data_IF_098090459228
#
_entry.id   IF_098090459228
#
_cell.length_a   1.000
_cell.length_b   1.000
_cell.length_c   1.000
_cell.angle_alpha   90.00
_cell.angle_beta   90.00
_cell.angle_gamma   90.00
#
_symmetry.space_group_name_H-M   'P 1'
#
loop_
_entity.id
_entity.type
_entity.pdbx_description
1 polymer ?
#
# COMPACT_ATOMS: atom_id res chain seq x y z
N UNK A 1 32.53 -38.09 41.27
CA UNK A 1 31.70 -38.07 40.24
C UNK A 1 30.52 -37.29 40.32
N UNK A 2 30.14 -36.58 38.94
CA UNK A 2 29.48 -35.86 38.56
C UNK A 2 28.05 -36.42 38.38
N UNK A 3 27.27 -35.81 39.10
CA UNK A 3 25.57 -35.79 38.34
C UNK A 3 25.14 -34.14 38.07
N UNK A 4 25.35 -33.46 37.06
CA UNK A 4 24.64 -32.44 36.53
C UNK A 4 23.28 -32.40 36.65
N UNK A 5 22.52 -32.23 36.98
CA UNK A 5 20.76 -32.47 36.49
C UNK A 5 20.47 -31.29 35.59
N UNK A 6 20.33 -31.18 34.54
CA UNK A 6 19.68 -30.61 33.52
C UNK A 6 18.41 -30.42 33.26
N UNK A 7 17.97 -28.60 33.67
CA UNK A 7 17.11 -28.46 33.36
C UNK A 7 16.87 -27.66 32.28
N UNK A 8 15.86 -28.52 30.98
CA UNK A 8 15.51 -28.31 29.92
C UNK A 8 14.64 -27.37 30.39
N UNK A 9 14.50 -26.18 30.40
CA UNK A 9 14.01 -24.43 30.13
C UNK A 9 13.26 -24.81 28.74
N UNK A 10 12.62 -25.64 28.04
CA UNK A 10 11.52 -25.33 26.77
C UNK A 10 11.31 -23.54 26.55
N UNK A 11 12.32 -22.98 26.02
CA UNK A 11 11.99 -21.51 25.47
C UNK A 11 11.13 -21.11 24.51
N UNK A 12 9.70 -20.94 24.37
CA UNK A 12 8.96 -20.78 23.32
C UNK A 12 9.25 -19.36 23.09
N UNK A 13 10.48 -19.83 21.76
CA UNK A 13 10.04 -17.88 20.79
C UNK A 13 9.04 -17.92 20.23
N UNK A 14 8.13 -17.25 20.80
CA UNK A 14 7.32 -17.06 19.80
C UNK A 14 8.00 -15.43 18.86
N UNK A 15 7.68 -16.26 17.63
CA UNK A 15 8.55 -15.32 16.64
C UNK A 15 7.24 -14.58 16.24
N UNK A 16 7.53 -13.41 16.94
CA UNK A 16 7.06 -12.27 16.75
C UNK A 16 7.38 -11.57 15.12
N UNK A 17 6.05 -12.04 14.04
CA UNK A 17 6.61 -11.39 13.35
C UNK A 17 6.43 -9.82 12.85
N UNK A 18 7.29 -9.46 13.26
CA UNK A 18 7.02 -7.52 12.97
C UNK A 18 7.38 -6.83 11.61
N UNK A 19 6.05 -6.05 11.82
CA UNK A 19 5.88 -5.51 10.36
C UNK A 19 6.96 -4.36 9.89
N UNK A 20 7.52 -4.87 8.81
CA UNK A 20 8.35 -4.03 8.41
C UNK A 20 7.91 -3.09 7.70
N UNK A 21 8.68 -1.76 7.61
CA UNK A 21 8.41 -0.61 7.45
C UNK A 21 9.40 0.56 5.92
N UNK A 22 9.33 0.48 4.96
CA UNK A 22 9.65 1.48 4.20
C UNK A 22 8.58 2.69 3.19
N UNK A 23 10.20 3.45 3.79
CA UNK A 23 9.27 5.09 3.64
C UNK A 23 10.82 6.05 2.44
N UNK A 24 10.08 6.38 1.66
CA UNK A 24 10.61 6.78 0.60
C UNK A 24 9.89 8.64 0.12
N UNK A 25 10.90 9.16 -0.27
CA UNK A 25 10.02 10.48 -1.01
C UNK A 25 10.67 10.40 -2.16
N UNK A 26 9.85 11.44 -3.25
CA UNK A 26 10.27 11.46 -4.71
C UNK A 26 9.64 12.61 -4.86
N UNK A 27 10.15 13.29 -6.07
CA UNK A 27 10.61 14.52 -6.70
C UNK A 27 9.81 15.13 -8.20
N UNK A 28 9.37 15.70 -8.50
CA UNK A 28 8.78 15.80 -9.74
C UNK A 28 7.81 14.48 -10.63
N UNK A 29 7.28 13.99 -9.65
CA UNK A 29 6.36 12.68 -10.14
C UNK A 29 4.72 13.88 -10.98
N UNK A 30 4.73 13.73 -11.79
CA UNK A 30 3.20 14.06 -12.52
C UNK A 30 2.25 12.54 -12.79
N UNK A 31 2.79 11.52 -12.70
CA UNK A 31 2.16 10.04 -12.96
C UNK A 31 2.55 9.01 -11.79
N UNK A 32 1.31 8.75 -11.23
CA UNK A 32 1.63 6.94 -10.09
C UNK A 32 0.82 5.82 -11.06
N UNK A 33 1.45 4.78 -11.02
CA UNK A 33 1.05 3.67 -11.19
C UNK A 33 0.95 2.76 -10.10
N UNK A 34 -0.12 2.31 -9.70
CA UNK A 34 -0.19 1.24 -8.78
C UNK A 34 -0.84 0.01 -8.72
N UNK A 35 -0.26 -0.87 -8.45
CA UNK A 35 -0.90 -2.20 -8.56
C UNK A 35 -0.43 -3.21 -7.63
N UNK A 36 -1.07 -3.19 -6.99
CA UNK A 36 -1.40 -4.27 -5.21
C UNK A 36 -2.33 -5.95 -5.44
N UNK A 37 -1.58 -6.64 -4.89
CA UNK A 37 -2.78 -7.95 -4.79
C UNK A 37 -3.71 -8.01 -3.61
N UNK A 38 -3.37 -7.35 -2.51
CA UNK A 38 -4.09 -7.50 -1.79
C UNK A 38 -3.89 -5.99 -0.26
N UNK A 39 -2.94 -5.00 -0.75
CA UNK A 39 -2.57 -4.19 -0.03
C UNK A 39 -3.42 -2.92 -0.04
N UNK A 40 -3.88 -2.53 1.35
CA UNK A 40 -4.97 -0.83 0.86
C UNK A 40 -3.70 0.25 0.88
N UNK A 41 -4.54 1.04 0.03
CA UNK A 41 -4.17 2.16 -0.01
C UNK A 41 -4.74 3.19 0.43
N UNK A 42 -4.25 4.53 1.28
CA UNK A 42 -4.63 6.11 1.69
C UNK A 42 -3.90 6.74 1.11
N UNK A 43 -4.48 7.81 0.31
CA UNK A 43 -3.99 9.02 -0.14
C UNK A 43 -4.57 10.31 0.52
N UNK A 44 -3.58 11.06 0.72
CA UNK A 44 -3.80 12.16 1.49
C UNK A 44 -2.96 13.58 0.94
N UNK A 45 -4.05 14.63 0.86
CA UNK A 45 -2.73 15.85 0.17
C UNK A 45 -1.56 16.12 1.54
N UNK A 46 -0.43 16.39 0.89
CA UNK A 46 0.61 17.12 1.01
C UNK A 46 0.45 18.30 1.16
N UNK A 47 1.68 18.96 1.51
CA UNK A 47 1.75 20.38 1.91
C UNK A 47 2.76 20.96 1.02
N UNK A 48 4.06 19.75 0.37
CA UNK A 48 4.39 20.19 -0.98
C UNK A 48 4.41 19.51 -2.03
N UNK A 49 5.33 19.93 -2.89
CA UNK A 49 5.26 19.01 -4.18
C UNK A 49 6.32 17.91 -4.56
N UNK A 50 6.13 17.36 -3.57
CA UNK A 50 6.72 15.73 -2.91
C UNK A 50 6.06 14.87 -2.72
N UNK A 51 6.27 13.60 -3.76
CA UNK A 51 5.12 12.19 -2.99
C UNK A 51 5.99 11.26 -2.43
N UNK A 52 5.10 11.83 -1.19
CA UNK A 52 5.82 10.53 -0.10
C UNK A 52 5.27 9.38 0.59
N UNK A 53 5.57 8.30 0.01
CA UNK A 53 5.45 7.07 0.17
C UNK A 53 5.57 6.03 1.36
N UNK A 54 4.64 6.23 2.23
CA UNK A 54 4.92 5.08 3.63
C UNK A 54 4.62 3.92 3.23
N UNK A 55 5.20 2.35 3.46
CA UNK A 55 4.42 0.93 3.52
C UNK A 55 4.85 0.58 4.65
N UNK A 56 4.07 -0.31 5.27
CA UNK A 56 4.21 -0.87 6.22
C UNK A 56 3.24 -2.21 5.45
N UNK A 57 4.46 -3.55 5.78
CA UNK A 57 3.62 -5.11 5.81
C UNK A 57 4.00 -6.08 6.54
N UNK A 58 3.17 -7.10 6.86
CA UNK A 58 3.84 -8.35 7.70
C UNK A 58 4.11 -9.54 6.70
N UNK A 59 4.35 -9.30 5.67
CA UNK A 59 4.44 -10.47 4.50
C UNK A 59 5.80 -11.01 4.92
N UNK A 60 6.24 -12.30 4.37
CA UNK A 60 7.67 -13.06 4.14
C UNK A 60 8.24 -12.18 3.75
N UNK A 61 9.66 -11.59 3.64
CA UNK A 61 10.43 -11.15 2.92
C UNK A 61 11.04 -11.49 1.65
N UNK A 62 11.38 -13.16 2.15
CA UNK A 62 11.80 -13.86 0.67
C UNK A 62 10.70 -14.01 0.29
N UNK A 63 9.38 -13.97 -0.10
CA UNK A 63 8.34 -13.97 -1.01
C UNK A 63 7.29 -12.69 -1.41
N UNK A 64 7.96 -11.43 -0.32
CA UNK A 64 6.98 -10.28 -0.87
C UNK A 64 8.03 -9.11 -1.07
N UNK A 65 7.96 -8.36 -2.25
CA UNK A 65 8.78 -7.77 -2.79
C UNK A 65 8.23 -6.43 -3.09
N UNK A 66 8.24 -5.49 -2.57
CA UNK A 66 7.86 -4.46 -3.03
C UNK A 66 8.46 -3.28 -3.85
N UNK A 67 7.68 -2.79 -5.04
CA UNK A 67 8.56 -1.95 -6.10
C UNK A 67 8.07 -0.83 -5.47
N UNK A 68 9.01 -0.10 -5.57
CA UNK A 68 9.13 1.68 -5.37
C UNK A 68 9.86 2.02 -6.32
N UNK A 69 9.93 2.62 -8.06
CA UNK A 69 10.51 2.81 -8.96
C UNK A 69 10.02 4.06 -9.83
N UNK A 70 11.20 5.04 -9.98
CA UNK A 70 10.83 6.16 -10.37
C UNK A 70 11.47 6.39 -11.96
N UNK A 71 10.30 6.16 -12.89
CA UNK A 71 10.82 6.44 -14.24
C UNK A 71 10.47 7.24 -15.20
N UNK A 72 11.45 8.20 -14.89
CA UNK A 72 11.41 10.24 -14.92
C UNK A 72 10.30 11.11 -14.28
N UNK A 73 9.12 10.85 -14.69
CA UNK A 73 8.15 11.66 -13.91
C UNK A 73 7.02 10.46 -13.46
N UNK A 74 7.19 9.15 -13.36
CA UNK A 74 6.17 8.21 -13.11
C UNK A 74 6.34 7.45 -12.52
N UNK A 75 5.80 7.52 -11.19
CA UNK A 75 6.24 6.23 -10.08
C UNK A 75 5.33 5.20 -10.16
N UNK A 76 6.34 4.48 -9.91
CA UNK A 76 5.60 2.54 -10.29
C UNK A 76 5.86 2.22 -8.58
N UNK A 77 4.56 2.03 -8.10
CA UNK A 77 4.03 0.99 -6.88
C UNK A 77 3.78 -0.23 -7.19
N UNK A 78 4.29 -1.56 -7.23
CA UNK A 78 3.56 -2.66 -7.17
C UNK A 78 4.28 -3.68 -6.16
N UNK A 79 3.19 -4.54 -6.12
CA UNK A 79 3.49 -6.15 -5.16
C UNK A 79 4.23 -7.16 -5.77
N UNK A 80 5.03 -7.50 -5.66
CA UNK A 80 5.23 -8.97 -6.38
C UNK A 80 5.79 -10.01 -5.24
N UNK A 81 4.95 -11.08 -5.63
CA UNK A 81 5.22 -12.10 -4.96
C UNK A 81 5.52 -13.22 -5.85
N UNK A 82 6.24 -14.08 -4.69
CA UNK A 82 6.82 -15.94 -5.14
C UNK A 82 6.55 -16.80 -4.52
N UNK A 83 5.74 -17.27 -5.27
CA UNK A 83 5.17 -18.88 -4.70
C UNK A 83 3.42 -18.74 -4.19
N UNK A 84 2.77 -19.62 -3.84
CA UNK A 84 1.46 -19.76 -3.87
C UNK A 84 0.69 -19.35 -2.95
N UNK A 85 1.19 -19.40 -1.48
CA UNK A 85 0.80 -19.02 -0.18
C UNK A 85 1.29 -18.07 0.29
N UNK A 86 0.95 -17.13 0.64
CA UNK A 86 1.41 -15.74 0.74
C UNK A 86 0.32 -15.71 1.89
N UNK A 87 0.90 -14.86 3.52
CA UNK A 87 0.72 -14.83 4.88
C UNK A 87 0.66 -13.46 4.79
N UNK A 88 0.14 -12.60 5.40
CA UNK A 88 0.37 -11.36 5.73
C UNK A 88 -0.58 -10.19 5.15
N UNK A 89 -0.41 -8.88 5.44
CA UNK A 89 -0.95 -7.80 4.66
C UNK A 89 0.29 -6.46 4.98
N UNK A 90 -0.10 -5.42 3.10
CA UNK A 90 0.51 -4.72 2.84
C UNK A 90 -0.79 -3.12 4.07
N UNK A 91 -0.10 -2.58 3.99
CA UNK A 91 -0.63 -0.46 3.87
C UNK A 91 0.35 0.40 3.17
N UNK A 92 -0.21 1.05 2.20
CA UNK A 92 0.50 1.93 1.70
C UNK A 92 -0.33 3.23 2.32
N UNK A 93 0.51 4.12 2.41
CA UNK A 93 -0.13 5.46 3.02
C UNK A 93 0.93 6.52 1.27
N UNK A 94 0.19 7.22 0.55
CA UNK A 94 0.25 8.10 0.20
C UNK A 94 0.11 9.74 0.21
N UNK A 95 1.36 10.59 0.54
CA UNK A 95 0.95 11.93 0.88
C UNK A 95 1.45 12.37 -0.28
N UNK A 96 0.13 13.02 -1.30
CA UNK A 96 0.67 13.80 -2.33
C UNK A 96 0.62 14.94 -2.96
N UNK A 97 1.23 15.63 -3.78
CA UNK A 97 0.87 16.79 -3.85
C UNK A 97 -0.51 16.50 -4.97
N UNK A 98 -1.09 18.03 -5.24
CA UNK A 98 -2.31 18.35 -6.25
C UNK A 98 -1.67 17.59 -8.10
N UNK A 99 -2.82 17.47 -8.81
CA UNK A 99 -2.69 17.37 -10.24
C UNK A 99 -1.40 16.45 -10.27
N UNK A 100 -1.65 14.95 -9.59
CA UNK A 100 -1.34 13.86 -10.06
C UNK A 100 -2.57 12.97 -10.83
N UNK A 101 -1.68 12.54 -12.09
CA UNK A 101 -2.62 11.33 -12.58
C UNK A 101 -2.35 9.96 -12.32
N UNK A 102 -3.60 9.38 -11.30
CA UNK A 102 -3.08 8.23 -10.78
C UNK A 102 -3.55 6.81 -11.30
N UNK A 103 -3.05 5.95 -11.71
CA UNK A 103 -3.74 4.57 -11.91
C UNK A 103 -3.64 3.64 -11.28
N UNK A 104 -4.68 3.22 -9.97
CA UNK A 104 -4.42 1.93 -9.18
C UNK A 104 -5.20 1.05 -9.87
N UNK A 105 -4.51 -0.26 -9.41
CA UNK A 105 -5.30 -1.51 -9.76
C UNK A 105 -4.86 -2.54 -8.31
N UNK A 106 -5.75 -3.01 -8.04
CA UNK A 106 -5.80 -4.03 -6.76
C UNK A 106 -6.76 -5.10 -7.01
N UNK A 107 -6.38 -6.77 -7.05
CA UNK A 107 -6.92 -7.69 -6.73
C UNK A 107 -7.97 -7.40 -5.10
N UNK A 108 -7.53 -6.92 -4.17
CA UNK A 108 -8.43 -7.35 -3.13
C UNK A 108 -7.46 -5.90 -2.20
N UNK A 109 -8.52 -5.00 -1.63
CA UNK A 109 -7.67 -4.18 -0.70
C UNK A 109 -8.83 -2.51 -1.07
N UNK A 110 -8.55 -2.21 0.00
CA UNK A 110 -9.28 -1.19 0.03
C UNK A 110 -8.75 0.38 -0.31
N UNK A 111 -9.51 1.46 -0.77
CA UNK A 111 -8.78 2.72 -1.14
C UNK A 111 -9.50 3.68 -0.71
N UNK A 112 -8.85 4.55 0.26
CA UNK A 112 -9.43 5.66 0.63
C UNK A 112 -8.66 6.78 0.14
N UNK A 113 -9.18 8.44 -0.46
CA UNK A 113 -8.60 9.05 -0.87
C UNK A 113 -9.38 10.32 0.04
N UNK A 114 -8.80 11.34 0.70
CA UNK A 114 -8.86 12.05 1.10
C UNK A 114 -8.31 13.51 0.77
N UNK A 115 -9.08 14.95 0.39
CA UNK A 115 -8.45 16.43 0.80
C UNK A 115 -7.86 16.23 -0.71
N UNK A 116 -7.55 15.36 -1.93
CA UNK A 116 -6.59 15.67 -2.68
C UNK A 116 -7.43 16.31 -3.99
N UNK A 117 -6.49 17.06 -5.14
CA UNK A 117 -6.98 17.47 -6.64
C UNK A 117 -6.47 16.20 -7.02
N UNK A 118 -6.89 15.15 -7.92
CA UNK A 118 -6.41 14.60 -8.67
C UNK A 118 -7.16 14.03 -9.79
N UNK A 119 -6.07 13.37 -11.02
CA UNK A 119 -7.42 12.43 -12.19
C UNK A 119 -7.10 11.17 -11.42
N UNK A 120 -7.71 10.60 -11.45
CA UNK A 120 -7.74 9.44 -11.15
C UNK A 120 -9.03 8.39 -12.01
N UNK A 121 -7.89 6.83 -11.89
CA UNK A 121 -8.42 5.85 -12.57
C UNK A 121 -8.34 4.35 -11.79
N UNK A 122 -9.31 4.14 -11.12
CA UNK A 122 -9.27 2.55 -10.04
C UNK A 122 -10.09 1.20 -10.80
N UNK A 123 -10.15 0.55 -10.39
CA UNK A 123 -10.01 -0.91 -10.38
C UNK A 123 -10.01 -1.42 -9.51
N UNK A 124 -10.69 -2.35 -8.62
CA UNK A 124 -10.48 -3.27 -7.51
C UNK A 124 -11.41 -4.25 -8.07
N UNK A 125 -10.88 -5.57 -7.58
CA UNK A 125 -11.21 -7.12 -7.48
C UNK A 125 -12.43 -7.11 -6.69
N UNK A 126 -11.89 -6.96 -5.49
CA UNK A 126 -12.51 -6.85 -4.06
C UNK A 126 -12.59 -5.88 -3.57
N UNK A 127 -13.03 -4.99 -2.45
CA UNK A 127 -12.37 -3.93 -1.59
C UNK A 127 -13.56 -3.08 -1.55
N UNK A 128 -13.23 -2.06 -1.07
CA UNK A 128 -14.60 -0.88 -0.41
C UNK A 128 -13.62 0.51 -1.04
N UNK A 129 -14.28 1.71 -1.57
CA UNK A 129 -13.24 2.69 -2.02
C UNK A 129 -14.39 3.99 -1.85
N UNK A 130 -13.13 4.70 -0.64
CA UNK A 130 -14.01 5.67 -0.26
C UNK A 130 -13.37 7.21 -0.69
N UNK A 131 -14.15 8.30 -0.97
CA UNK A 131 -13.53 9.00 -1.98
C UNK A 131 -14.44 9.96 -0.88
N UNK A 132 -13.34 11.06 -0.35
CA UNK A 132 -14.04 12.31 0.24
C UNK A 132 -13.10 13.45 -0.20
N UNK A 133 -14.00 14.91 -0.43
CA UNK A 133 -13.24 15.97 -0.98
C UNK A 133 -12.33 15.75 -2.26
N UNK A 134 -12.82 15.34 -3.06
CA UNK A 134 -12.14 15.23 -4.54
C UNK A 134 -12.07 15.83 -5.31
N UNK A 135 -11.09 16.87 -6.52
CA UNK A 135 -11.41 17.69 -6.89
C UNK A 135 -10.87 16.95 -8.36
N UNK A 136 -11.08 16.84 -9.52
CA UNK A 136 -10.91 16.40 -10.81
C UNK A 136 -11.72 15.08 -11.18
N UNK A 137 -10.64 14.43 -12.00
CA UNK A 137 -11.62 13.66 -12.93
C UNK A 137 -11.17 12.32 -12.42
N UNK A 138 -12.41 11.29 -12.12
CA UNK A 138 -12.44 10.33 -11.55
C UNK A 138 -13.22 9.22 -12.03
N UNK A 139 -12.18 7.70 -12.13
CA UNK A 139 -13.00 6.91 -13.11
C UNK A 139 -12.63 5.11 -11.92
N UNK A 140 -13.96 4.79 -11.62
CA UNK A 140 -13.97 3.94 -10.77
C UNK A 140 -14.05 2.59 -11.71
N UNK A 141 -13.68 1.60 -11.10
CA UNK A 141 -14.22 0.43 -11.56
C UNK A 141 -14.53 -0.31 -10.27
N UNK A 142 -15.46 -1.86 -9.84
CA UNK A 142 -15.01 -2.58 -8.43
C UNK A 142 -16.14 -3.57 -9.14
N UNK A 143 -15.39 -4.51 -8.66
CA UNK A 143 -16.38 -6.25 -9.11
C UNK A 143 -16.84 -6.69 -7.87
N UNK A 144 -16.81 -6.33 -6.29
CA UNK A 144 -16.96 -6.59 -5.16
C UNK A 144 -16.86 -5.43 -4.29
N UNK A 145 -17.57 -4.61 -3.98
CA UNK A 145 -17.06 -3.66 -2.44
C UNK A 145 -18.18 -2.82 -2.74
N UNK A 146 -18.43 -1.67 -1.72
CA UNK A 146 -18.62 -0.53 -2.02
C UNK A 146 -18.21 1.19 -2.27
N UNK A 147 -18.54 1.87 -2.73
CA UNK A 147 -18.21 2.71 -3.36
C UNK A 147 -18.60 4.20 -2.63
N UNK A 148 -17.78 4.84 -2.08
CA UNK A 148 -18.31 6.17 -1.28
C UNK A 148 -17.79 7.57 -2.12
N UNK A 149 -18.59 8.00 -2.58
CA UNK A 149 -18.06 9.36 -2.93
C UNK A 149 -18.64 10.50 -2.01
N UNK A 150 -18.46 11.14 -1.18
CA UNK A 150 -18.81 12.58 -0.61
C UNK A 150 -17.92 14.09 -0.86
N UNK A 151 -18.45 14.64 -1.61
CA UNK A 151 -18.06 16.00 -2.04
C UNK A 151 -18.71 16.96 -1.05
N UNK A 152 -18.45 18.10 0.05
CA UNK A 152 -18.82 18.44 0.90
C UNK A 152 -17.98 19.94 0.27
#
# INVERSE_FOLDING_TARGET
>A
MKKILMIAGALWLSVQTQAQEVNKTFTGISKIKMNTASGSCRIVKGTGSEVNVKLTYTYDKDTYKPVLEQEGTTLILKEEFEGRNHSGSSKWTLTLPDNIDLNFNTGSGDLDVSDVAITMKSNTGSGNIDLQKITGNVKINTGSGNITLQNH
#
